data_IF_989934332837
#
_entry.id   IF_989934332837
#
_cell.length_a   1.000
_cell.length_b   1.000
_cell.length_c   1.000
_cell.angle_alpha   90.00
_cell.angle_beta   90.00
_cell.angle_gamma   90.00
#
_symmetry.space_group_name_H-M   'P 1'
#
loop_
_entity.id
_entity.type
_entity.pdbx_description
1 polymer ?
#
# COMPACT_ATOMS: atom_id res chain seq x y z
N UNK A 1 -24.76 13.83 11.97
CA UNK A 1 -23.75 14.31 12.02
C UNK A 1 -23.21 13.59 13.04
N UNK A 2 -23.22 12.73 13.92
CA UNK A 2 -22.49 12.02 14.86
C UNK A 2 -21.31 10.89 13.78
N UNK A 3 -22.40 10.69 13.14
CA UNK A 3 -20.99 9.95 12.33
C UNK A 3 -19.79 10.25 11.67
N UNK A 4 -20.28 11.58 10.86
CA UNK A 4 -18.69 12.89 10.05
C UNK A 4 -18.30 13.20 11.66
N UNK A 5 -18.45 13.76 12.70
CA UNK A 5 -17.30 13.95 13.63
C UNK A 5 -16.40 12.81 14.34
N UNK A 6 -17.61 11.51 14.44
CA UNK A 6 -16.35 10.01 14.77
C UNK A 6 -15.38 9.54 13.31
N UNK A 7 -16.16 10.04 12.00
CA UNK A 7 -14.82 9.94 10.70
C UNK A 7 -14.04 11.18 10.91
N UNK A 8 -13.95 12.03 11.31
CA UNK A 8 -13.47 13.49 11.53
C UNK A 8 -12.20 13.17 12.26
N UNK A 9 -12.73 12.44 13.64
CA UNK A 9 -12.00 12.10 15.20
C UNK A 9 -10.93 11.61 14.62
N UNK A 10 -11.36 9.99 13.64
CA UNK A 10 -10.60 9.50 13.54
C UNK A 10 -9.43 9.93 12.57
N UNK A 11 -9.95 10.55 11.05
CA UNK A 11 -9.03 11.16 10.67
C UNK A 11 -8.12 11.70 11.19
N UNK A 12 -8.43 13.06 12.10
CA UNK A 12 -7.67 13.61 12.69
C UNK A 12 -6.79 12.92 13.86
N UNK A 13 -7.00 11.92 14.05
CA UNK A 13 -6.04 10.64 14.98
C UNK A 13 -5.44 9.84 13.85
N UNK A 14 -5.62 9.69 12.64
CA UNK A 14 -4.60 9.12 11.86
C UNK A 14 -3.62 10.21 11.28
N UNK A 15 -4.30 11.73 10.58
CA UNK A 15 -3.47 12.49 10.56
C UNK A 15 -2.44 12.99 12.00
N UNK A 16 -2.37 12.82 13.16
CA UNK A 16 -1.93 12.76 13.66
C UNK A 16 -0.55 11.65 14.42
N UNK A 17 -1.15 10.69 13.98
CA UNK A 17 -0.29 9.55 14.35
C UNK A 17 1.24 8.77 13.42
N UNK A 18 0.62 9.34 12.22
CA UNK A 18 2.00 9.28 11.27
C UNK A 18 2.56 10.10 11.05
N UNK A 19 3.95 10.56 11.59
CA UNK A 19 4.87 11.68 11.33
C UNK A 19 4.98 11.70 10.15
N UNK A 20 4.97 12.60 9.31
CA UNK A 20 5.39 13.68 8.32
C UNK A 20 6.37 12.97 7.65
N UNK A 21 7.51 13.30 8.68
CA UNK A 21 8.86 13.67 8.95
C UNK A 21 9.31 11.92 8.95
N UNK A 22 8.73 10.95 9.29
CA UNK A 22 8.62 9.48 9.36
C UNK A 22 8.57 8.42 7.88
N UNK A 23 7.71 8.99 7.68
CA UNK A 23 6.73 9.03 6.28
C UNK A 23 7.92 9.66 5.02
N UNK A 24 8.16 10.46 4.99
CA UNK A 24 9.07 10.93 3.81
C UNK A 24 10.86 10.52 3.80
N UNK A 25 11.00 10.30 5.32
CA UNK A 25 12.67 9.36 5.63
C UNK A 25 12.27 8.25 4.56
N UNK A 26 11.01 7.39 5.35
CA UNK A 26 11.28 5.76 5.21
C UNK A 26 10.16 5.89 3.78
N UNK A 27 9.89 6.59 3.43
CA UNK A 27 8.84 6.12 2.29
C UNK A 27 8.67 7.06 0.98
N UNK A 28 9.62 7.81 1.20
CA UNK A 28 10.32 8.97 0.44
C UNK A 28 10.60 8.71 -0.99
N UNK A 29 10.52 9.59 -2.00
CA UNK A 29 11.35 9.35 -3.12
C UNK A 29 12.91 8.92 -3.26
N UNK A 30 13.18 9.50 -2.14
CA UNK A 30 14.77 9.32 -2.06
C UNK A 30 15.21 7.95 -1.25
N UNK A 31 14.44 7.55 -1.31
CA UNK A 31 14.56 5.59 -0.73
C UNK A 31 13.74 5.28 -1.83
N UNK A 32 15.23 3.96 -2.73
CA UNK A 32 14.61 3.38 -3.21
C UNK A 32 14.34 2.22 -2.76
N UNK A 33 14.05 1.52 -1.40
CA UNK A 33 13.83 0.95 -0.29
C UNK A 33 12.13 0.94 0.01
N UNK A 34 11.61 2.55 -0.21
CA UNK A 34 10.05 2.51 0.11
C UNK A 34 9.14 1.58 -1.01
N UNK A 35 9.59 1.59 -2.13
CA UNK A 35 8.78 0.88 -3.02
C UNK A 35 8.52 -1.00 -2.62
N UNK A 36 10.09 -1.53 -2.21
CA UNK A 36 9.62 -2.98 -2.31
C UNK A 36 9.19 -3.29 -1.06
N UNK A 37 9.11 -2.69 0.38
CA UNK A 37 8.85 -2.29 1.37
C UNK A 37 7.09 -2.21 1.67
N UNK A 38 6.88 -1.08 0.62
CA UNK A 38 5.42 -0.40 0.69
C UNK A 38 4.69 -1.84 0.28
N UNK A 39 4.87 -2.87 -0.78
CA UNK A 39 4.43 -3.65 -1.44
C UNK A 39 4.05 -4.84 -0.78
N UNK A 40 5.47 -5.17 0.18
CA UNK A 40 5.35 -6.05 1.77
C UNK A 40 4.47 -6.24 2.52
N UNK A 41 4.08 -4.54 2.60
CA UNK A 41 3.54 -4.11 3.96
C UNK A 41 1.67 -4.32 3.10
N UNK A 42 1.50 -3.98 1.72
CA UNK A 42 0.21 -4.04 1.28
C UNK A 42 0.00 -5.05 1.16
N UNK A 43 0.72 -6.49 0.79
CA UNK A 43 -0.18 -7.27 0.77
C UNK A 43 -0.57 -7.97 2.09
N UNK A 44 -0.60 -7.80 3.15
CA UNK A 44 -1.26 -8.06 4.47
C UNK A 44 -2.32 -6.99 4.06
N UNK A 45 -2.29 -6.16 3.97
CA UNK A 45 -3.37 -5.10 4.02
C UNK A 45 -4.92 -5.34 3.59
N UNK A 46 -5.79 -5.36 4.36
CA UNK A 46 -7.28 -5.52 3.92
C UNK A 46 -7.76 -4.30 3.61
N UNK A 47 -7.68 -3.33 2.67
CA UNK A 47 -8.57 -2.43 2.44
C UNK A 47 -8.79 -2.51 1.01
N UNK A 48 -10.34 -2.08 1.14
CA UNK A 48 -10.78 -2.26 -0.63
C UNK A 48 -9.96 -1.25 -1.10
N UNK A 49 -9.75 -1.07 -2.47
CA UNK A 49 -9.41 -0.30 -3.63
C UNK A 49 -9.86 1.35 -3.68
N UNK A 50 -11.34 1.22 -3.24
CA UNK A 50 -11.75 2.49 -3.41
C UNK A 50 -11.37 3.32 -2.28
N UNK A 51 -11.47 2.85 -1.62
CA UNK A 51 -10.67 3.75 -0.69
C UNK A 51 -9.20 3.79 0.00
N UNK A 52 -8.08 2.89 -1.04
CA UNK A 52 -6.92 2.90 -0.70
C UNK A 52 -6.46 4.33 -1.57
N UNK A 53 -7.09 4.53 -2.91
CA UNK A 53 -7.09 6.01 -3.98
C UNK A 53 -7.35 7.19 -2.85
N UNK A 54 -7.74 7.37 -1.69
CA UNK A 54 -7.90 8.66 -1.22
C UNK A 54 -6.49 8.60 0.11
N UNK A 55 -6.34 7.48 0.33
CA UNK A 55 -5.40 7.41 1.35
C UNK A 55 -4.11 7.81 0.58
N UNK A 56 -4.36 6.73 -0.87
CA UNK A 56 -2.25 7.26 -0.93
C UNK A 56 -2.30 8.67 -1.62
N UNK A 57 -3.41 9.18 -1.92
CA UNK A 57 -3.26 10.47 -2.18
C UNK A 57 -2.64 11.58 -0.99
N UNK A 58 -3.80 10.96 0.29
CA UNK A 58 -2.99 11.70 1.33
C UNK A 58 -1.58 11.69 2.14
N UNK A 59 -1.17 9.87 1.56
CA UNK A 59 0.51 9.70 1.70
C UNK A 59 1.38 10.14 0.82
N UNK A 60 0.79 10.63 -0.52
CA UNK A 60 1.90 11.46 -1.48
C UNK A 60 1.52 12.69 -0.78
N UNK A 61 0.78 13.45 -0.33
CA UNK A 61 0.59 14.57 0.33
C UNK A 61 1.58 14.85 1.33
N UNK A 62 1.91 13.81 2.29
CA UNK A 62 2.79 13.08 3.40
C UNK A 62 4.00 13.09 2.96
N UNK A 63 4.25 12.96 1.52
CA UNK A 63 5.79 13.51 1.46
C UNK A 63 6.33 11.55 1.11
N UNK A 64 5.43 11.16 0.84
CA UNK A 64 5.61 9.09 0.36
C UNK A 64 5.58 9.34 -1.14
N UNK A 65 6.46 8.40 -1.50
CA UNK A 65 6.43 8.37 -3.18
C UNK A 65 5.49 8.09 -3.42
N UNK A 66 5.53 8.63 -5.30
CA UNK A 66 3.93 8.07 -5.68
C UNK A 66 4.36 6.31 -6.04
N UNK A 67 5.46 5.79 -6.58
CA UNK A 67 5.68 4.44 -6.72
C UNK A 67 5.59 3.59 -5.47
N UNK A 68 6.26 4.38 -4.16
CA UNK A 68 5.55 3.65 -2.68
C UNK A 68 4.12 3.40 -2.81
N UNK A 69 3.41 4.63 -2.60
CA UNK A 69 2.08 4.34 -2.37
C UNK A 69 1.69 3.36 -3.53
N UNK A 70 1.97 2.92 -5.16
CA UNK A 70 1.13 2.17 -5.75
C UNK A 70 1.50 1.07 -5.57
N UNK A 71 2.36 0.53 -4.98
CA UNK A 71 2.95 -0.77 -4.62
C UNK A 71 2.31 -1.44 -3.53
N UNK A 72 1.84 -0.65 -2.24
CA UNK A 72 1.03 -0.45 -1.47
C UNK A 72 -0.42 -0.95 -1.70
N UNK A 73 -0.89 -0.16 -2.58
CA UNK A 73 -2.31 -0.40 -3.62
C UNK A 73 -2.42 -2.06 -3.92
N UNK A 74 -1.18 -2.25 -5.19
CA UNK A 74 -1.07 -3.72 -5.99
C UNK A 74 -0.94 -4.20 -5.03
N UNK A 75 -0.18 -4.20 -4.10
CA UNK A 75 0.01 -5.12 -2.70
C UNK A 75 -1.26 -5.57 -2.00
N UNK A 76 -1.78 -4.76 -1.73
CA UNK A 76 -3.25 -4.71 -0.89
C UNK A 76 -3.91 -5.58 -1.56
N UNK A 77 -4.76 -4.83 -2.88
CA UNK A 77 -5.52 -4.73 -3.59
C UNK A 77 -5.45 -6.62 -4.20
N UNK A 78 -3.85 -7.03 -4.72
CA UNK A 78 -4.19 -8.09 -5.29
C UNK A 78 -3.66 -9.63 -4.67
N UNK A 79 -3.49 -9.03 -2.82
CA UNK A 79 -2.13 -10.36 -2.23
C UNK A 79 -3.35 -10.59 -0.73
N UNK A 80 -4.38 -9.60 -0.74
CA UNK A 80 -5.02 -9.47 0.77
C UNK A 80 -5.24 -10.75 1.72
N UNK A 81 -5.02 -10.72 3.08
CA UNK A 81 -5.39 -12.04 3.83
C UNK A 81 -6.64 -12.83 3.33
N UNK A 82 -7.97 -11.74 3.22
CA UNK A 82 -8.52 -13.28 2.44
C UNK A 82 -8.36 -13.48 1.08
N UNK A 83 -8.36 -12.78 0.20
CA UNK A 83 -7.64 -13.10 -1.19
C UNK A 83 -6.77 -14.87 -0.88
N UNK A 84 -5.86 -14.57 -0.24
CA UNK A 84 -4.82 -15.64 0.25
C UNK A 84 -5.48 -16.67 0.96
N UNK A 85 -6.37 -16.34 2.11
CA UNK A 85 -7.00 -17.23 2.35
C UNK A 85 -7.93 -17.84 1.83
N UNK A 86 -8.45 -18.21 0.93
CA UNK A 86 -9.22 -18.31 -0.12
C UNK A 86 -8.45 -19.01 -1.30
N UNK A 87 -7.72 -18.84 -1.59
CA UNK A 87 -6.91 -19.38 -2.38
C UNK A 87 -6.07 -19.98 -1.73
N UNK A 88 -5.64 -20.29 -0.45
CA UNK A 88 -5.13 -21.82 0.13
C UNK A 88 -6.11 -22.65 -0.13
N UNK A 89 -7.20 -22.42 -0.03
CA UNK A 89 -8.33 -23.91 0.00
C UNK A 89 -8.91 -24.44 -1.10
N UNK A 90 -7.69 -23.91 -2.11
CA UNK A 90 -8.21 -24.35 -3.62
C UNK A 90 -6.47 -24.60 -4.06
N UNK A 91 -5.76 -23.87 -3.90
CA UNK A 91 -4.30 -23.66 -4.46
C UNK A 91 -3.26 -24.60 -3.80
N UNK A 92 -2.57 -25.34 -4.36
CA UNK A 92 -1.34 -25.98 -3.50
C UNK A 92 -0.30 -24.73 -3.34
N UNK A 93 0.37 -24.69 -1.67
CA UNK A 93 1.41 -23.76 -1.23
C UNK A 93 2.48 -23.19 -2.34
N UNK A 94 2.53 -24.12 -2.93
CA UNK A 94 3.37 -23.52 -4.66
C UNK A 94 3.20 -23.03 -5.16
N UNK A 95 1.85 -22.81 -5.20
CA UNK A 95 1.16 -21.79 -6.10
C UNK A 95 0.35 -20.76 -5.83
N UNK A 96 0.43 -20.99 -4.38
CA UNK A 96 0.35 -19.39 -3.66
C UNK A 96 1.40 -18.33 -3.35
N UNK A 97 2.45 -19.57 -3.06
CA UNK A 97 3.67 -18.54 -2.96
C UNK A 97 3.77 -17.93 -4.37
N UNK A 98 4.01 -18.60 -5.73
CA UNK A 98 4.03 -18.26 -7.04
C UNK A 98 2.82 -16.69 -7.20
N UNK A 99 1.87 -16.83 -6.61
CA UNK A 99 1.19 -16.34 -6.92
C UNK A 99 1.30 -14.51 -5.90
N UNK A 100 1.69 -14.85 -5.01
CA UNK A 100 1.98 -13.43 -4.02
C UNK A 100 3.51 -13.32 -4.77
N UNK A 101 4.25 -14.07 -4.95
CA UNK A 101 5.53 -13.39 -5.34
C UNK A 101 5.40 -12.22 -7.03
N UNK A 102 4.19 -13.15 -7.89
CA UNK A 102 3.90 -12.30 -8.79
C UNK A 102 3.40 -10.75 -8.64
N UNK A 103 2.42 -11.05 -7.65
CA UNK A 103 1.76 -9.70 -7.26
C UNK A 103 3.10 -8.77 -6.55
N UNK A 104 3.50 -9.42 -5.81
CA UNK A 104 4.67 -8.28 -5.48
C UNK A 104 5.85 -7.80 -6.56
N UNK A 105 6.04 -8.56 -7.51
CA UNK A 105 7.30 -8.19 -8.85
C UNK A 105 6.48 -7.06 -9.24
N UNK A 106 4.92 -7.34 -9.64
CA UNK A 106 4.45 -6.36 -10.46
C UNK A 106 4.29 -5.29 -9.42
N UNK A 107 3.75 -5.01 -8.41
CA UNK A 107 3.51 -3.56 -7.54
C UNK A 107 5.37 -3.26 -7.46
N UNK A 108 6.60 -4.14 -7.21
CA UNK A 108 7.43 -3.48 -7.24
C UNK A 108 8.10 -2.76 -8.52
N UNK A 109 7.91 -3.46 -9.69
CA UNK A 109 8.25 -3.29 -10.83
C UNK A 109 7.47 -1.60 -11.24
N UNK A 110 5.65 -1.69 -11.17
CA UNK A 110 4.83 -0.73 -11.21
C UNK A 110 5.69 0.59 -10.42
N UNK A 111 5.97 -0.04 -9.48
CA UNK A 111 5.97 1.55 -8.37
C UNK A 111 7.63 1.90 -8.83
N UNK A 112 8.28 1.38 -9.60
CA UNK A 112 9.49 1.83 -10.09
C UNK A 112 9.25 2.88 -11.42
N UNK A 113 8.74 1.98 -11.92
CA UNK A 113 7.85 2.49 -13.37
C UNK A 113 7.33 3.84 -13.10
N UNK A 114 6.41 4.15 -12.19
CA UNK A 114 5.70 5.20 -11.48
C UNK A 114 6.71 6.19 -11.16
N UNK A 115 7.76 5.69 -10.45
CA UNK A 115 8.58 6.89 -9.67
C UNK A 115 9.64 7.39 -11.11
N UNK A 116 9.67 6.65 -12.03
CA UNK A 116 10.27 7.15 -13.31
C UNK A 116 10.14 8.10 -14.09
N UNK A 117 8.81 7.62 -13.96
CA UNK A 117 7.59 8.49 -14.81
C UNK A 117 6.91 10.36 -14.64
N UNK A 118 7.48 9.66 -12.79
CA UNK A 118 7.13 10.95 -11.87
C UNK A 118 8.00 11.87 -11.81
N UNK A 119 9.23 11.44 -12.28
CA UNK A 119 10.68 12.13 -12.31
C UNK A 119 10.87 13.21 -12.94
#
# INVERSE_FOLDING_TARGET
>A
MPYLLLGAGIGAFIHGFVPTDIISRLAGPDNPLAVPVAAIIGVPIYIRAETMIPIGLALIEKGMSVGAVLALVIGGAGASIPELTLLSSIFKKKLLTAFVATVFSIGVIAGYLANLLTL
#
